data_IF_791266807392
#
_entry.id   IF_791266807392
#
_cell.length_a   1.000
_cell.length_b   1.000
_cell.length_c   1.000
_cell.angle_alpha   90.00
_cell.angle_beta   90.00
_cell.angle_gamma   90.00
#
_symmetry.space_group_name_H-M   'P 1'
#
loop_
_entity.id
_entity.type
_entity.pdbx_description
1 polymer ?
#
# COMPACT_ATOMS: atom_id res chain seq x y z
N UNK A 1 -18.98 12.65 52.88
CA UNK A 1 -17.56 12.44 52.90
C UNK A 1 -17.87 11.62 50.78
N UNK A 2 -17.74 12.94 50.16
CA UNK A 2 -17.22 12.56 48.68
C UNK A 2 -16.09 12.77 47.66
N UNK A 3 -15.48 13.87 48.73
CA UNK A 3 -14.82 14.58 47.74
C UNK A 3 -13.74 13.72 47.47
N UNK A 4 -12.87 12.84 48.03
CA UNK A 4 -11.70 11.76 47.38
C UNK A 4 -12.16 11.15 46.05
N UNK A 5 -13.59 10.70 45.85
CA UNK A 5 -13.61 9.85 44.65
C UNK A 5 -13.91 10.84 43.55
N UNK A 6 -14.68 12.19 43.96
CA UNK A 6 -14.69 13.34 42.72
C UNK A 6 -13.28 13.61 42.53
N UNK A 7 -12.16 13.56 43.08
CA UNK A 7 -10.79 13.73 43.02
C UNK A 7 -10.43 13.07 42.02
N UNK A 8 -10.57 11.48 42.44
CA UNK A 8 -9.79 10.14 41.46
C UNK A 8 -10.54 10.32 40.25
N UNK A 9 -12.11 10.84 40.03
CA UNK A 9 -12.98 10.75 38.80
C UNK A 9 -12.28 11.62 37.78
N UNK A 10 -11.81 12.75 38.93
CA UNK A 10 -11.47 13.85 37.54
C UNK A 10 -10.32 13.65 37.36
N UNK A 11 -9.02 13.02 38.03
CA UNK A 11 -7.63 12.43 37.36
C UNK A 11 -7.63 11.51 36.38
N UNK A 12 -9.07 10.64 36.62
CA UNK A 12 -8.84 9.32 35.85
C UNK A 12 -9.22 9.97 34.58
N UNK A 13 -10.41 11.09 34.69
CA UNK A 13 -10.60 11.43 33.60
C UNK A 13 -10.08 12.46 32.53
N UNK A 14 -9.07 13.42 33.58
CA UNK A 14 -8.42 14.03 32.56
C UNK A 14 -7.05 13.11 31.95
N UNK A 15 -6.49 11.99 33.02
CA UNK A 15 -5.34 11.25 32.47
C UNK A 15 -5.64 10.07 30.78
N UNK A 16 -6.95 10.01 30.44
CA UNK A 16 -7.59 9.54 29.55
C UNK A 16 -7.70 10.43 28.32
N UNK A 17 -7.94 11.71 28.44
CA UNK A 17 -7.77 12.51 27.47
C UNK A 17 -6.45 13.27 27.36
N UNK A 18 -5.38 12.59 27.51
CA UNK A 18 -4.13 12.78 27.45
C UNK A 18 -3.16 11.72 26.33
N UNK A 19 -3.92 10.62 26.67
CA UNK A 19 -3.46 9.54 25.48
C UNK A 19 -4.72 9.74 24.34
N UNK A 20 -5.42 10.60 24.04
CA UNK A 20 -6.45 10.62 22.98
C UNK A 20 -5.64 11.77 21.66
N UNK A 21 -4.19 12.10 22.00
CA UNK A 21 -4.00 12.94 21.09
C UNK A 21 -2.52 13.08 20.71
N UNK A 22 -2.13 11.39 20.80
CA UNK A 22 -0.77 10.75 20.02
C UNK A 22 -1.49 10.15 18.57
N UNK A 23 -1.88 10.77 17.57
CA UNK A 23 -1.89 10.49 16.22
C UNK A 23 -0.52 9.90 15.61
N UNK A 24 -0.32 8.61 16.15
CA UNK A 24 0.97 7.51 15.50
C UNK A 24 0.79 7.85 13.52
N UNK A 25 1.34 8.91 13.12
CA UNK A 25 1.27 8.86 11.97
C UNK A 25 2.19 7.66 11.33
N UNK A 26 1.63 6.59 11.55
CA UNK A 26 2.63 5.40 10.60
C UNK A 26 1.64 5.97 9.38
N UNK A 27 2.97 5.97 8.64
CA UNK A 27 3.25 5.56 6.72
C UNK A 27 3.37 4.65 7.14
N UNK A 28 2.01 3.43 7.20
CA UNK A 28 1.74 1.97 6.32
C UNK A 28 1.99 2.21 4.98
N UNK A 29 3.15 1.44 4.84
CA UNK A 29 3.37 1.52 3.40
C UNK A 29 2.07 0.33 2.79
N UNK A 30 1.37 0.81 2.17
CA UNK A 30 0.01 0.47 1.17
C UNK A 30 0.53 -0.42 0.33
N UNK A 31 0.29 -1.69 0.80
CA UNK A 31 1.13 -2.71 -0.52
C UNK A 31 0.13 -2.32 -1.78
N UNK A 32 1.09 -1.94 -2.43
CA UNK A 32 0.24 -1.91 -4.24
C UNK A 32 0.55 -3.25 -4.72
N UNK A 33 -0.91 -3.73 -5.15
CA UNK A 33 -1.16 -5.15 -5.56
C UNK A 33 -0.49 -4.76 -7.30
N UNK A 34 0.58 -5.38 -7.77
CA UNK A 34 1.00 -5.72 -9.22
C UNK A 34 -0.22 -6.38 -9.81
N UNK A 35 -0.73 -6.98 -9.44
CA UNK A 35 -2.23 -8.30 -9.61
C UNK A 35 -3.19 -7.23 -10.32
N UNK A 36 -4.35 -7.75 -11.47
CA UNK A 36 -5.28 -7.34 -11.81
C UNK A 36 -5.06 -5.84 -12.58
N UNK A 37 -3.92 -5.93 -13.15
CA UNK A 37 -3.14 -4.57 -14.12
C UNK A 37 -2.34 -4.98 -15.21
N UNK A 38 -2.71 -4.61 -16.27
CA UNK A 38 -1.37 -5.04 -17.33
C UNK A 38 -0.39 -3.90 -17.66
N UNK A 39 0.74 -3.76 -17.62
CA UNK A 39 1.29 -3.01 -17.48
C UNK A 39 2.44 -2.84 -18.75
N UNK A 40 2.46 -1.95 -19.94
CA UNK A 40 3.00 -1.88 -21.37
C UNK A 40 3.85 -1.24 -20.90
N UNK A 41 5.05 -1.49 -22.13
CA UNK A 41 6.25 -0.79 -22.26
C UNK A 41 6.35 0.31 -22.90
N UNK A 42 6.65 1.46 -22.52
CA UNK A 42 6.71 2.84 -23.24
C UNK A 42 7.82 3.47 -23.52
N UNK A 43 8.91 2.73 -22.47
CA UNK A 43 10.50 3.59 -22.71
C UNK A 43 11.18 2.40 -22.41
N UNK A 44 12.62 2.14 -23.24
CA UNK A 44 13.73 0.96 -23.27
C UNK A 44 15.09 1.69 -23.48
N UNK A 45 16.17 1.93 -22.36
CA UNK A 45 17.49 2.31 -22.35
C UNK A 45 17.43 4.18 -23.03
N UNK A 46 16.51 4.54 -21.88
CA UNK A 46 16.29 6.38 -22.73
C UNK A 46 15.32 6.63 -24.10
N UNK A 47 15.07 5.25 -24.83
CA UNK A 47 14.14 5.72 -25.88
C UNK A 47 12.63 5.56 -25.71
N UNK A 48 11.69 6.45 -26.32
CA UNK A 48 10.58 6.18 -26.24
C UNK A 48 9.64 5.13 -27.25
N UNK A 49 9.12 4.15 -26.65
CA UNK A 49 8.33 2.93 -27.61
C UNK A 49 7.10 3.58 -27.64
N UNK A 50 6.71 3.49 -28.98
CA UNK A 50 5.36 4.33 -29.32
C UNK A 50 4.34 2.84 -29.72
N UNK A 51 4.69 2.09 -29.97
CA UNK A 51 4.15 0.49 -30.82
C UNK A 51 4.37 -0.90 -30.77
N UNK A 52 4.85 -0.71 -29.17
CA UNK A 52 5.43 -2.37 -29.17
C UNK A 52 4.97 -3.32 -28.93
N UNK A 53 3.39 -2.98 -28.62
CA UNK A 53 2.80 -3.87 -27.60
C UNK A 53 3.17 -5.02 -27.04
N UNK A 54 4.40 -4.53 -26.15
CA UNK A 54 4.36 -5.31 -25.60
C UNK A 54 4.23 -5.29 -24.04
N UNK A 55 3.70 -6.37 -22.90
CA UNK A 55 3.29 -5.79 -21.80
C UNK A 55 3.65 -7.04 -20.77
N UNK A 56 3.74 -6.65 -19.38
CA UNK A 56 3.37 -7.66 -18.33
C UNK A 56 2.18 -7.46 -17.30
N UNK A 57 2.07 -8.63 -17.31
CA UNK A 57 0.67 -9.17 -15.67
C UNK A 57 0.97 -10.20 -14.56
N UNK A 58 0.59 -9.98 -13.97
CA UNK A 58 0.97 -10.46 -12.45
C UNK A 58 -0.46 -11.13 -11.79
N UNK A 59 0.42 -12.19 -11.90
CA UNK A 59 -1.01 -13.22 -10.81
C UNK A 59 -0.83 -13.25 -9.46
N UNK A 60 -1.27 -12.70 -8.69
CA UNK A 60 -0.77 -13.09 -7.40
C UNK A 60 -1.38 -14.34 -6.84
N UNK A 61 -2.43 -14.90 -7.03
CA UNK A 61 -2.74 -16.10 -6.68
C UNK A 61 -1.85 -17.17 -6.65
N UNK A 62 -1.52 -17.09 -7.92
CA UNK A 62 -0.80 -17.93 -8.74
C UNK A 62 0.83 -17.92 -8.18
N UNK A 63 1.39 -16.52 -7.49
CA UNK A 63 2.63 -16.22 -7.72
C UNK A 63 3.68 -16.40 -9.00
N UNK A 64 2.27 -15.87 -10.34
CA UNK A 64 3.62 -15.72 -11.65
C UNK A 64 3.22 -15.09 -12.34
N UNK A 65 4.35 -14.40 -13.30
CA UNK A 65 4.10 -13.48 -14.37
C UNK A 65 4.30 -14.06 -15.62
N UNK A 66 3.11 -13.39 -16.41
CA UNK A 66 3.21 -13.36 -17.60
C UNK A 66 3.65 -12.37 -18.50
N UNK A 67 3.47 -12.44 -19.88
CA UNK A 67 4.02 -10.98 -20.89
C UNK A 67 4.04 -11.83 -22.53
N UNK A 68 3.67 -10.25 -23.07
CA UNK A 68 4.18 -10.28 -24.48
C UNK A 68 5.93 -9.63 -24.78
N UNK A 69 6.64 -9.39 -25.34
CA UNK A 69 8.05 -9.17 -25.67
C UNK A 69 8.03 -9.30 -27.36
N UNK A 70 7.09 -8.52 -28.10
CA UNK A 70 6.48 -8.52 -29.46
C UNK A 70 6.39 -9.19 -29.91
N UNK A 71 7.13 -10.46 -30.42
CA UNK A 71 7.28 -11.43 -31.33
C UNK A 71 7.34 -12.60 -30.23
N UNK A 72 7.68 -12.98 -28.88
CA UNK A 72 7.54 -14.31 -28.02
C UNK A 72 6.81 -13.79 -26.85
N UNK A 73 5.88 -14.68 -26.19
CA UNK A 73 5.48 -14.69 -24.76
C UNK A 73 6.48 -15.44 -24.13
N UNK A 74 6.47 -14.85 -22.55
CA UNK A 74 7.00 -15.57 -21.52
C UNK A 74 5.94 -15.90 -20.63
N UNK A 75 6.46 -16.47 -19.80
CA UNK A 75 5.55 -17.00 -18.33
C UNK A 75 6.66 -17.53 -17.27
N UNK A 76 6.09 -17.30 -16.07
CA UNK A 76 7.31 -17.58 -15.00
C UNK A 76 6.22 -17.94 -13.58
#
# INVERSE_FOLDING_TARGET
>A
MNRGKDMIKKIVFGMTMLFAFGAVSGDFAQSASLSGKRWSLTEMNGNAISSSGAFIEFTDAAKRVSGNASCNRFFG
#
